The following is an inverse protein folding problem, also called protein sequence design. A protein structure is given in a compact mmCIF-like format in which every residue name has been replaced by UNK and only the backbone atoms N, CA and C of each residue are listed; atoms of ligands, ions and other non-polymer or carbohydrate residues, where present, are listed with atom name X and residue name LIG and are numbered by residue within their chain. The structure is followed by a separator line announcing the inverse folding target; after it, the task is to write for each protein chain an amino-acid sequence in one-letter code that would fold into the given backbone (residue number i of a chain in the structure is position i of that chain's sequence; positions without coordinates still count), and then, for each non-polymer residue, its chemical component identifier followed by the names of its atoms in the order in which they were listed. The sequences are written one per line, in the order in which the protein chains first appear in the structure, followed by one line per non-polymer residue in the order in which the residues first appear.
data_IF_081019467772
#
_entry.id   IF_081019467772
#
_cell.length_a   1.000
_cell.length_b   1.000
_cell.length_c   1.000
_cell.angle_alpha   90.00
_cell.angle_beta   90.00
_cell.angle_gamma   90.00
#
_symmetry.space_group_name_H-M   'P 1'
#
loop_
_entity.id
_entity.type
_entity.pdbx_description
1 polymer ?
#
# COMPACT_ATOMS: atom_id res chain seq x y z
N UNK A 1 -22.43 -16.76 -1.62
CA UNK A 1 -23.09 -17.75 -1.70
C UNK A 1 -24.68 -17.49 -1.66
N UNK A 2 -25.57 -16.87 -1.40
CA UNK A 2 -26.92 -16.46 -1.22
C UNK A 2 -26.91 -14.78 -2.60
N UNK A 3 -25.86 -13.93 -2.38
CA UNK A 3 -25.58 -13.32 -3.37
C UNK A 3 -25.55 -13.65 -4.17
N UNK A 4 -24.51 -14.52 -4.92
CA UNK A 4 -24.16 -15.20 -6.13
C UNK A 4 -24.93 -16.20 -6.70
N UNK A 5 -26.14 -16.88 -6.07
CA UNK A 5 -27.24 -17.84 -6.83
C UNK A 5 -26.33 -18.95 -7.02
N UNK A 6 -25.53 -19.16 -6.73
CA UNK A 6 -24.28 -20.67 -6.64
C UNK A 6 -24.54 -21.50 -5.62
N UNK A 7 -25.06 -22.95 -5.72
CA UNK A 7 -24.71 -24.15 -4.71
C UNK A 7 -23.05 -24.36 -4.46
N UNK A 8 -23.35 -24.69 -3.01
CA UNK A 8 -22.18 -25.48 -2.78
C UNK A 8 -21.50 -26.54 -4.08
N UNK A 9 -22.60 -27.73 -4.20
CA UNK A 9 -21.81 -28.32 -4.96
C UNK A 9 -21.60 -27.58 -6.76
N UNK A 10 -21.88 -26.53 -7.20
CA UNK A 10 -21.34 -25.99 -8.19
C UNK A 10 -20.00 -25.30 -8.37
N UNK A 11 -19.26 -25.25 -7.05
CA UNK A 11 -18.33 -24.98 -6.50
C UNK A 11 -16.66 -25.83 -7.12
N UNK A 12 -16.00 -25.83 -8.07
CA UNK A 12 -14.97 -26.56 -8.42
C UNK A 12 -13.47 -26.39 -7.59
N UNK A 13 -13.70 -25.56 -6.36
CA UNK A 13 -12.59 -25.13 -5.39
C UNK A 13 -13.20 -24.41 -4.05
N UNK A 14 -12.17 -24.64 -3.12
CA UNK A 14 -12.22 -23.40 -1.72
C UNK A 14 -10.89 -23.11 -1.94
N UNK A 15 -10.79 -21.36 -1.60
CA UNK A 15 -9.16 -20.49 -1.97
C UNK A 15 -9.81 -19.66 -0.58
N UNK A 16 -8.85 -19.89 0.11
CA UNK A 16 -8.28 -19.06 1.38
C UNK A 16 -7.07 -17.97 1.38
N UNK A 17 -6.98 -17.28 1.90
CA UNK A 17 -5.95 -16.76 2.11
C UNK A 17 -4.76 -17.08 3.04
N UNK A 18 -3.67 -18.10 3.16
CA UNK A 18 -2.82 -18.47 3.58
C UNK A 18 -2.11 -17.73 4.96
N UNK A 19 -1.47 -16.62 4.44
CA UNK A 19 -0.46 -15.34 4.66
C UNK A 19 -0.23 -14.88 3.60
N UNK A 20 0.29 -13.24 4.22
CA UNK A 20 0.41 -12.81 5.51
C UNK A 20 -0.41 -12.00 5.96
N UNK A 21 -0.67 -11.65 7.24
CA UNK A 21 -2.10 -11.22 7.91
C UNK A 21 -1.99 -11.73 9.51
N UNK A 22 -2.81 -11.29 10.57
CA UNK A 22 -3.23 -11.22 11.81
C UNK A 22 -3.53 -12.46 11.72
N UNK A 23 -2.74 -13.89 12.84
CA UNK A 23 -2.76 -14.70 12.62
C UNK A 23 -3.88 -15.72 13.63
N UNK A 24 -4.45 -14.99 14.16
CA UNK A 24 -5.81 -15.12 14.61
C UNK A 24 -7.15 -15.45 12.94
N UNK A 25 -6.87 -14.08 12.36
CA UNK A 25 -7.80 -13.82 11.26
C UNK A 25 -7.70 -15.05 10.07
N UNK A 26 -6.28 -15.63 9.81
CA UNK A 26 -5.78 -16.26 9.08
C UNK A 26 -6.03 -17.89 9.45
N UNK A 27 -5.54 -18.03 10.59
CA UNK A 27 -6.57 -19.13 11.68
C UNK A 27 -7.82 -19.41 11.42
N UNK A 28 -8.55 -18.80 11.80
CA UNK A 28 -10.53 -18.65 11.48
C UNK A 28 -10.55 -18.73 9.68
N UNK A 29 -10.10 -17.60 9.05
CA UNK A 29 -10.33 -18.28 7.55
C UNK A 29 -10.19 -20.03 7.09
N UNK A 30 -8.76 -20.10 7.20
CA UNK A 30 -7.72 -21.34 6.58
C UNK A 30 -8.82 -22.17 7.48
N UNK A 31 -9.22 -22.94 8.81
CA UNK A 31 -10.21 -23.85 9.14
C UNK A 31 -11.10 -23.29 8.62
N UNK A 32 -12.18 -22.52 8.70
CA UNK A 32 -13.38 -22.62 7.63
C UNK A 32 -12.98 -22.81 6.74
N UNK A 33 -12.44 -22.48 5.62
CA UNK A 33 -11.92 -23.00 4.18
C UNK A 33 -11.80 -24.80 3.94
N UNK A 34 -10.63 -24.94 4.94
CA UNK A 34 -10.26 -26.79 5.06
C UNK A 34 -11.65 -27.18 5.12
N UNK A 35 -12.51 -26.74 6.38
CA UNK A 35 -13.51 -27.52 6.63
C UNK A 35 -14.68 -27.93 5.54
N UNK A 36 -14.90 -27.23 4.64
CA UNK A 36 -15.75 -26.47 3.68
C UNK A 36 -15.42 -27.35 2.33
N UNK A 37 -13.93 -27.62 1.99
CA UNK A 37 -13.27 -28.06 1.65
C UNK A 37 -13.53 -29.83 1.37
N UNK A 38 -13.16 -30.15 3.14
CA UNK A 38 -13.00 -31.27 2.88
C UNK A 38 -14.29 -32.29 2.81
N UNK A 39 -15.54 -30.90 3.43
CA UNK A 39 -16.83 -31.57 3.36
C UNK A 39 -17.17 -31.58 2.10
N UNK A 40 -17.17 -30.94 0.91
CA UNK A 40 -17.40 -30.69 -0.33
C UNK A 40 -17.29 -31.93 -1.17
N UNK A 41 -15.92 -32.02 -0.48
CA UNK A 41 -14.52 -33.18 -1.38
C UNK A 41 -14.09 -32.19 -2.83
N UNK A 42 -13.45 -30.66 -2.32
CA UNK A 42 -13.45 -30.43 -3.22
C UNK A 42 -12.01 -30.14 -2.97
N UNK A 43 -10.88 -29.24 -3.96
CA UNK A 43 -9.76 -29.32 -3.97
C UNK A 43 -9.90 -27.54 -2.87
N UNK A 44 -8.32 -27.60 -2.05
CA UNK A 44 -8.39 -26.64 -1.46
C UNK A 44 -6.97 -25.42 -2.07
N UNK A 45 -7.32 -24.20 -1.73
CA UNK A 45 -5.92 -23.57 -2.59
C UNK A 45 -5.62 -22.48 -1.20
N UNK A 46 -4.64 -22.54 -0.60
CA UNK A 46 -3.81 -21.45 0.47
C UNK A 46 -3.03 -20.50 -0.81
N UNK A 47 -3.69 -19.16 -0.19
CA UNK A 47 -3.66 -17.93 -1.83
C UNK A 47 -2.86 -16.83 -0.67
N UNK A 48 -1.88 -16.61 -1.46
CA UNK A 48 -1.06 -15.45 -0.83
C UNK A 48 -1.52 -13.98 -0.61
N UNK A 49 -1.82 -13.51 0.40
CA UNK A 49 -2.27 -12.02 0.64
C UNK A 49 -1.73 -11.23 -0.22
N UNK A 50 -0.42 -11.00 -0.40
CA UNK A 50 0.10 -9.88 -0.96
C UNK A 50 0.32 -10.21 -2.70
N UNK A 51 0.18 -11.42 -2.99
CA UNK A 51 -0.18 -11.66 -4.50
C UNK A 51 -1.60 -11.05 -5.00
N UNK A 52 -2.32 -11.38 -3.98
CA UNK A 52 -4.07 -10.97 -4.95
C UNK A 52 -3.59 -9.44 -4.73
N UNK A 53 -2.96 -8.40 -3.96
CA UNK A 53 -2.95 -6.92 -4.32
C UNK A 53 -2.21 -6.93 -5.41
N UNK A 54 -0.55 -8.07 -5.55
CA UNK A 54 0.39 -7.78 -7.01
C UNK A 54 -0.35 -8.08 -8.67
N UNK A 55 -1.65 -8.66 -8.42
CA UNK A 55 -2.41 -9.72 -9.55
C UNK A 55 -3.31 -8.83 -9.74
N UNK A 56 -3.95 -8.23 -8.54
CA UNK A 56 -5.25 -7.59 -8.76
C UNK A 56 -5.83 -6.71 -10.06
N UNK A 57 -4.57 -5.91 -10.37
CA UNK A 57 -5.02 -5.19 -11.70
C UNK A 57 -5.48 -5.77 -12.99
N UNK A 58 -4.70 -7.48 -12.67
CA UNK A 58 -4.63 -8.57 -14.18
C UNK A 58 -6.36 -8.75 -14.14
N UNK A 59 -7.18 -8.86 -12.84
CA UNK A 59 -8.76 -9.13 -13.29
C UNK A 59 -9.44 -7.77 -13.91
N UNK A 60 -8.98 -7.04 -14.09
CA UNK A 60 -9.43 -5.98 -15.17
C UNK A 60 -8.52 -5.80 -16.69
N UNK A 61 -7.67 -5.28 -16.87
CA UNK A 61 -6.56 -5.56 -17.41
C UNK A 61 -5.35 -5.96 -17.66
N UNK A 62 -5.41 -6.97 -18.36
CA UNK A 62 -3.80 -8.04 -18.35
C UNK A 62 -2.74 -6.57 -18.60
N UNK A 63 -1.73 -6.87 -18.19
CA UNK A 63 -0.62 -6.36 -17.86
C UNK A 63 0.54 -7.20 -18.20
N UNK A 64 1.17 -6.70 -19.16
CA UNK A 64 2.18 -7.55 -19.64
C UNK A 64 3.55 -7.25 -18.49
N UNK A 65 4.35 -8.64 -18.27
CA UNK A 65 5.27 -8.57 -17.16
C UNK A 65 6.87 -8.60 -17.68
N UNK A 66 7.66 -8.07 -17.28
CA UNK A 66 7.62 -7.72 -15.69
C UNK A 66 6.88 -6.30 -15.56
N UNK A 67 6.43 -5.77 -14.50
CA UNK A 67 6.02 -4.29 -14.42
C UNK A 67 6.29 -4.27 -13.16
N UNK A 68 6.41 -3.07 -12.55
CA UNK A 68 6.51 -2.61 -10.98
C UNK A 68 5.52 -2.42 -10.04
N UNK A 69 5.71 -2.46 -9.02
CA UNK A 69 4.43 -2.78 -7.95
C UNK A 69 5.12 -1.73 -6.82
N UNK A 70 4.40 -0.78 -6.52
CA UNK A 70 4.09 -0.38 -5.39
C UNK A 70 3.03 -0.69 -4.13
N UNK A 71 3.34 -1.78 -3.34
CA UNK A 71 2.07 -2.23 -2.49
C UNK A 71 2.30 -1.19 -0.88
N UNK A 72 1.09 -0.76 -0.62
CA UNK A 72 1.19 0.00 0.29
C UNK A 72 -0.34 0.31 1.17
N UNK A 73 0.51 -0.53 2.38
CA UNK A 73 -0.93 -1.18 2.91
C UNK A 73 -1.14 -0.52 4.76
N UNK A 74 -1.92 -1.36 5.60
CA UNK A 74 -1.89 -1.28 6.74
C UNK A 74 -0.68 -1.74 7.33
N UNK A 75 -0.18 -3.15 6.66
CA UNK A 75 0.85 -3.70 7.74
C UNK A 75 1.75 -3.74 6.31
N UNK A 76 1.91 -3.59 4.63
CA UNK A 76 3.14 -3.48 4.27
C UNK A 76 3.32 -2.32 3.54
N UNK A 77 4.54 -2.18 2.87
CA UNK A 77 4.68 -1.01 2.12
C UNK A 77 6.34 -1.17 1.47
N UNK A 78 6.20 -2.07 0.60
CA UNK A 78 7.19 -2.29 -0.37
C UNK A 78 6.86 -2.58 -1.91
N UNK A 79 8.15 -2.21 -2.16
CA UNK A 79 8.42 -2.12 -3.74
C UNK A 79 9.32 -3.18 -4.67
N UNK A 80 8.33 -3.62 -5.04
CA UNK A 80 8.57 -5.51 -6.27
C UNK A 80 8.38 -5.00 -7.63
N UNK A 81 9.29 -6.32 -7.98
CA UNK A 81 9.02 -5.99 -9.45
C UNK A 81 8.36 -7.77 -10.12
N UNK A 82 7.44 -7.47 -10.39
CA UNK A 82 6.27 -8.93 -10.92
C UNK A 82 6.47 -9.14 -12.13
N UNK A 83 7.72 -10.86 -11.96
CA UNK A 83 8.03 -11.07 -13.13
C UNK A 83 7.23 -12.00 -13.95
N UNK A 84 6.24 -12.61 -12.87
CA UNK A 84 5.07 -13.34 -13.61
C UNK A 84 4.46 -14.05 -12.34
N UNK A 85 2.97 -14.39 -12.28
CA UNK A 85 2.47 -15.31 -11.34
C UNK A 85 3.37 -15.73 -10.47
N UNK A 86 3.50 -15.81 -8.82
CA UNK A 86 4.45 -16.47 -8.15
C UNK A 86 6.00 -15.87 -8.00
N UNK A 87 6.24 -15.28 -9.30
CA UNK A 87 7.48 -14.68 -9.29
C UNK A 87 7.82 -13.32 -9.63
N UNK A 88 8.25 -12.97 -8.19
CA UNK A 88 8.45 -11.72 -7.21
C UNK A 88 9.82 -11.24 -6.77
N UNK A 89 10.31 -10.52 -7.13
CA UNK A 89 11.52 -9.50 -6.69
C UNK A 89 11.37 -8.68 -6.01
N UNK A 90 11.67 -8.36 -4.32
CA UNK A 90 11.86 -7.31 -3.97
C UNK A 90 13.17 -6.44 -3.98
N UNK A 91 12.71 -5.05 -4.58
CA UNK A 91 13.60 -3.98 -4.75
C UNK A 91 13.57 -3.01 -3.13
N UNK A 92 12.59 -2.98 -2.40
CA UNK A 92 12.69 -2.52 -1.36
C UNK A 92 11.50 -2.34 -0.54
N UNK A 93 11.70 -2.10 0.82
CA UNK A 93 10.46 -2.49 1.92
C UNK A 93 10.78 -1.63 3.20
N UNK A 94 9.61 -1.03 3.78
CA UNK A 94 9.85 -1.14 5.20
C UNK A 94 10.36 -0.87 6.05
N UNK A 95 11.49 -0.72 6.68
CA UNK A 95 12.78 -1.44 7.75
C UNK A 95 11.81 -1.23 8.84
N UNK A 96 10.47 -0.58 9.06
CA UNK A 96 10.05 -0.45 10.46
C UNK A 96 8.40 -0.18 10.48
N UNK A 97 7.64 1.33 10.53
CA UNK A 97 6.41 0.68 10.39
C UNK A 97 6.18 1.06 9.04
N UNK A 98 4.67 0.29 8.55
CA UNK A 98 4.04 0.38 7.42
C UNK A 98 3.90 1.71 6.80
N UNK A 99 3.45 1.86 5.77
CA UNK A 99 2.88 3.53 5.65
C UNK A 99 1.48 3.45 5.81
N UNK A 100 0.09 2.96 5.96
CA UNK A 100 -0.75 2.82 6.68
C UNK A 100 -0.71 3.08 8.11
N UNK A 101 0.10 1.96 8.60
CA UNK A 101 0.14 2.31 9.99
C UNK A 101 0.97 3.63 10.49
N UNK A 102 1.58 4.29 9.78
CA UNK A 102 2.11 5.44 10.18
C UNK A 102 0.99 6.52 10.22
N UNK A 103 -0.11 6.15 9.10
CA UNK A 103 -1.27 7.20 8.80
C UNK A 103 -2.34 7.20 10.05
N UNK A 104 -2.44 5.83 10.32
CA UNK A 104 -3.42 5.68 12.00
C UNK A 104 -2.49 6.03 13.44
N UNK A 105 -1.35 5.97 13.19
CA UNK A 105 -0.72 6.05 14.34
C UNK A 105 -0.45 7.55 14.30
N UNK A 106 -0.66 8.38 13.23
CA UNK A 106 -0.62 9.84 13.17
C UNK A 106 -2.29 10.42 13.50
N UNK A 107 -2.92 9.70 12.75
CA UNK A 107 -4.14 9.98 13.38
C UNK A 107 -4.68 9.98 15.22
N UNK A 108 -4.48 8.83 15.27
CA UNK A 108 -4.33 8.43 16.83
C UNK A 108 -3.93 9.83 17.74
N UNK A 109 -2.65 10.07 17.45
CA UNK A 109 -1.72 11.33 17.73
C UNK A 109 -2.56 12.29 18.32
N UNK A 110 -3.16 12.80 16.71
CA UNK A 110 -3.88 13.82 16.63
C UNK A 110 -5.52 13.49 17.55
N UNK A 111 -5.63 12.49 18.28
CA UNK A 111 -7.23 12.12 18.28
C UNK A 111 -8.26 11.95 17.31
N UNK A 112 -8.06 11.93 16.41
CA UNK A 112 -8.83 11.54 14.98
C UNK A 112 -9.03 10.04 15.44
N UNK A 113 -10.26 9.39 15.37
CA UNK A 113 -10.99 7.99 15.03
C UNK A 113 -10.18 6.93 14.04
N UNK A 114 -10.26 5.60 13.82
CA UNK A 114 -10.00 5.03 13.03
C UNK A 114 -10.95 4.89 12.00
N UNK A 115 -11.17 4.72 10.75
CA UNK A 115 -9.50 4.43 10.44
C UNK A 115 -8.93 5.86 10.04
N UNK A 116 -7.79 5.67 10.47
CA UNK A 116 -7.01 7.61 10.42
C UNK A 116 -6.42 7.48 8.62
N UNK A 117 -6.30 7.00 7.81
CA UNK A 117 -5.74 7.14 6.76
C UNK A 117 -6.79 8.27 5.85
N UNK A 118 -7.99 7.96 5.54
CA UNK A 118 -8.88 8.93 4.56
C UNK A 118 -9.18 10.51 5.87
N UNK A 119 -9.10 10.00 7.21
CA UNK A 119 -9.16 11.16 7.75
C UNK A 119 -8.40 12.41 8.21
N UNK A 120 -6.82 11.72 8.06
CA UNK A 120 -5.84 12.16 7.73
C UNK A 120 -5.68 13.37 6.38
N UNK A 121 -5.91 12.96 5.61
CA UNK A 121 -5.83 13.27 3.77
C UNK A 121 -6.93 14.34 4.00
N UNK A 122 -8.25 14.04 4.64
CA UNK A 122 -9.94 15.41 5.49
C UNK A 122 -8.81 16.26 5.84
N UNK A 123 -7.93 16.04 6.71
CA UNK A 123 -7.52 17.21 7.82
C UNK A 123 -6.59 18.01 6.89
N UNK A 124 -5.54 17.33 6.19
CA UNK A 124 -4.63 17.93 5.77
C UNK A 124 -4.96 18.89 4.40
N UNK A 125 -5.76 18.56 4.01
CA UNK A 125 -7.10 19.27 2.50
C UNK A 125 -7.15 20.92 3.68
N UNK A 126 -7.59 20.93 4.66
CA UNK A 126 -7.61 22.29 5.66
C UNK A 126 -6.17 23.23 6.19
N UNK A 127 -5.13 22.52 6.11
CA UNK A 127 -4.07 23.07 6.59
C UNK A 127 -2.77 23.30 5.45
N UNK A 128 -1.74 23.71 6.14
CA UNK A 128 -0.25 24.45 5.59
C UNK A 128 0.75 22.99 5.26
N UNK A 129 0.79 22.44 4.25
CA UNK A 129 1.82 21.28 4.24
C UNK A 129 3.14 21.62 4.91
N UNK A 130 3.68 23.64 4.91
CA UNK A 130 4.70 23.48 5.01
C UNK A 130 4.86 24.24 6.57
N UNK A 131 4.14 24.50 7.71
CA UNK A 131 3.64 24.43 8.83
C UNK A 131 4.45 24.07 9.53
N UNK A 132 4.87 22.37 9.16
CA UNK A 132 5.62 22.20 10.31
C UNK A 132 7.14 21.49 9.19
N UNK A 133 8.30 21.00 9.66
CA UNK A 133 9.34 20.75 9.20
C UNK A 133 9.26 19.13 10.01
N UNK A 134 8.79 18.27 9.09
CA UNK A 134 9.35 17.20 9.82
C UNK A 134 10.39 16.11 8.87
N UNK A 135 10.74 15.13 9.63
CA UNK A 135 12.00 14.53 9.06
C UNK A 135 11.82 13.18 7.95
N UNK A 136 12.29 12.83 7.19
CA UNK A 136 12.76 12.12 6.19
C UNK A 136 13.41 11.11 6.43
N UNK A 137 13.05 10.14 7.00
CA UNK A 137 13.71 8.93 7.38
C UNK A 137 14.75 8.71 6.28
N UNK A 138 15.75 8.02 6.22
CA UNK A 138 16.34 7.29 5.31
C UNK A 138 16.14 7.75 3.31
N UNK A 139 15.69 8.89 3.45
CA UNK A 139 15.09 9.79 1.69
C UNK A 139 16.71 9.68 1.36
N UNK A 140 17.51 10.05 1.27
CA UNK A 140 19.05 9.90 0.23
C UNK A 140 19.77 9.23 0.73
N UNK A 141 19.39 7.51 1.56
CA UNK A 141 19.94 6.54 1.57
C UNK A 141 20.32 5.99 0.51
N UNK A 142 21.07 5.16 -0.41
CA UNK A 142 20.87 4.56 -1.59
C UNK A 142 19.98 2.91 -1.41
N UNK A 143 18.90 2.92 -2.67
CA UNK A 143 18.02 1.93 -2.77
C UNK A 143 16.72 2.47 -2.05
N UNK A 144 15.84 2.34 -2.79
CA UNK A 144 14.19 2.31 -2.45
C UNK A 144 13.86 2.32 -0.95
N UNK A 145 14.41 1.82 -0.14
CA UNK A 145 13.78 0.95 0.96
C UNK A 145 13.26 2.18 1.36
N UNK A 146 11.75 2.30 2.43
CA UNK A 146 11.31 3.02 3.42
C UNK A 146 11.22 3.10 5.10
N UNK A 147 10.86 4.03 5.59
CA UNK A 147 11.21 4.07 7.30
C UNK A 147 10.55 5.47 7.83
N UNK A 148 9.46 5.34 8.42
CA UNK A 148 8.07 6.12 9.07
C UNK A 148 8.09 6.00 10.72
N UNK A 149 8.92 5.01 11.34
CA UNK A 149 9.10 5.13 12.87
C UNK A 149 9.43 6.74 13.48
N UNK A 150 10.66 7.30 12.91
CA UNK A 150 10.75 8.64 13.09
C UNK A 150 9.95 9.44 13.20
N UNK A 151 9.25 9.29 11.74
CA UNK A 151 8.27 10.60 11.58
C UNK A 151 7.37 10.65 12.52
N UNK A 152 7.17 9.40 12.76
CA UNK A 152 5.86 9.25 14.12
C UNK A 152 6.31 10.25 15.29
N UNK A 153 7.19 9.51 15.65
CA UNK A 153 8.03 10.52 16.82
C UNK A 153 8.10 11.99 16.44
N UNK A 154 8.64 12.38 15.42
CA UNK A 154 8.66 14.04 15.44
C UNK A 154 6.57 14.29 15.79
N UNK A 155 5.63 13.59 14.57
CA UNK A 155 4.45 13.88 14.86
C UNK A 155 4.37 14.16 16.31
N UNK A 156 4.37 12.98 17.25
CA UNK A 156 3.78 13.20 18.59
C UNK A 156 4.62 14.63 19.59
N UNK A 157 5.79 14.80 19.12
CA UNK A 157 6.56 15.92 19.56
C UNK A 157 6.13 17.21 19.37
N UNK A 158 5.44 17.28 18.29
CA UNK A 158 4.89 18.27 17.35
C UNK A 158 3.82 18.70 17.94
N UNK A 159 2.67 17.39 18.67
CA UNK A 159 1.60 17.42 19.01
C UNK A 159 1.41 18.02 19.86
N UNK A 160 2.47 17.53 20.88
CA UNK A 160 2.47 18.11 22.14
C UNK A 160 2.50 19.82 22.71
N UNK A 161 2.78 20.52 21.11
CA UNK A 161 2.52 21.79 21.31
C UNK A 161 1.45 22.32 20.63
N UNK A 162 0.46 21.98 20.45
CA UNK A 162 -0.93 22.25 19.02
C UNK A 162 -1.88 23.34 20.00
N UNK A 163 -1.85 24.02 19.73
CA UNK A 163 -3.10 24.98 21.01
C UNK A 163 -4.35 24.56 20.27
N UNK A 164 -4.67 24.71 18.97
CA UNK A 164 -5.83 25.41 18.00
C UNK A 164 -6.59 23.78 16.91
N UNK A 165 -7.38 24.06 16.86
CA UNK A 165 -7.92 22.94 15.77
C UNK A 165 -7.03 23.11 14.47
N UNK A 166 -6.45 24.50 14.08
CA UNK A 166 -6.12 24.73 12.66
C UNK A 166 -4.39 24.19 12.85
N UNK A 167 -4.10 24.13 14.07
CA UNK A 167 -2.90 23.79 14.49
C UNK A 167 -2.79 21.87 13.77
N UNK A 168 -3.50 21.51 14.11
CA UNK A 168 -4.21 20.13 13.94
C UNK A 168 -4.17 19.89 12.28
N UNK A 169 -4.61 20.65 11.70
CA UNK A 169 -5.00 20.53 10.46
C UNK A 169 -3.19 20.79 10.01
N UNK A 170 -2.61 21.97 9.85
CA UNK A 170 -1.32 22.27 9.48
C UNK A 170 -0.42 21.15 9.89
N UNK A 171 -0.22 19.95 11.13
CA UNK A 171 0.16 19.14 11.31
C UNK A 171 -0.20 17.89 10.50
N UNK A 172 -1.21 17.69 10.26
CA UNK A 172 -2.11 16.30 9.34
C UNK A 172 -1.53 16.79 7.71
N UNK A 173 -1.82 18.29 7.30
CA UNK A 173 -1.05 18.12 6.00
C UNK A 173 0.44 18.44 5.76
N UNK A 174 1.23 18.83 6.81
CA UNK A 174 3.02 18.65 6.48
C UNK A 174 3.06 17.26 6.63
N UNK A 175 2.43 16.21 7.60
CA UNK A 175 2.62 14.63 7.32
C UNK A 175 2.43 14.27 6.28
N UNK A 176 1.18 14.98 5.10
CA UNK A 176 0.77 14.36 4.36
C UNK A 176 1.91 14.52 3.13
N UNK A 177 2.36 15.77 3.46
CA UNK A 177 3.07 16.57 2.17
C UNK A 177 4.88 15.79 2.16
N UNK A 178 5.28 15.79 3.54
CA UNK A 178 6.24 14.74 4.23
C UNK A 178 6.25 12.93 3.78
N UNK A 179 5.36 12.66 3.68
CA UNK A 179 4.93 11.34 2.88
C UNK A 179 4.78 11.47 1.14
N UNK A 180 4.29 12.41 0.74
CA UNK A 180 4.75 12.24 -0.69
C UNK A 180 5.80 12.82 -1.44
N UNK A 181 6.41 13.19 -0.32
CA UNK A 181 8.16 13.71 -1.15
C UNK A 181 8.90 12.41 -0.62
N UNK A 182 8.48 11.69 0.73
CA UNK A 182 9.52 10.42 0.92
C UNK A 182 9.15 9.58 -0.56
N UNK A 183 8.12 9.48 -0.76
CA UNK A 183 7.30 8.27 -1.85
C UNK A 183 8.11 9.29 -3.29
N UNK A 184 8.01 10.46 -3.69
CA UNK A 184 8.73 10.55 -5.00
C UNK A 184 10.15 10.31 -4.83
N UNK A 185 11.03 10.03 -3.89
CA UNK A 185 12.06 10.30 -4.28
C UNK A 185 12.18 8.61 -4.03
N UNK A 186 11.45 7.63 -3.32
CA UNK A 186 11.95 6.19 -3.59
C UNK A 186 11.33 5.71 -4.77
N UNK A 187 9.79 6.06 -5.03
CA UNK A 187 9.20 5.68 -6.46
C UNK A 187 10.39 6.00 -7.46
N UNK A 188 11.11 6.82 -7.51
CA UNK A 188 12.35 7.18 -8.60
C UNK A 188 13.32 6.60 -8.26
N UNK A 189 13.83 6.30 -7.36
CA UNK A 189 14.95 5.26 -7.32
C UNK A 189 14.27 3.75 -7.56
N UNK A 190 13.16 3.55 -7.12
CA UNK A 190 12.52 2.38 -7.50
C UNK A 190 12.43 1.78 -8.91
N UNK A 191 12.25 2.68 -9.57
CA UNK A 191 12.16 3.15 -11.45
C UNK A 191 13.46 2.69 -12.04
N UNK A 192 14.49 3.52 -11.31
CA UNK A 192 15.93 3.26 -11.85
C UNK A 192 15.96 2.21 -11.58
N UNK A 193 15.90 1.61 -10.30
CA UNK A 193 16.75 -0.16 -10.13
C UNK A 193 15.87 -1.07 -11.12
N UNK A 194 14.49 -1.05 -11.57
CA UNK A 194 13.71 -1.92 -12.09
C UNK A 194 14.29 -1.50 -13.79
N UNK A 195 14.39 -0.42 -14.35
CA UNK A 195 14.87 -0.27 -15.38
C UNK A 195 16.31 -0.58 -15.48
N UNK A 196 17.26 -0.61 -14.36
CA UNK A 196 18.21 -1.19 -14.63
C UNK A 196 18.44 -2.74 -14.58
N UNK A 197 17.12 -3.15 -14.08
CA UNK A 197 17.63 -4.70 -14.49
C UNK A 197 16.65 -5.47 -15.41
N UNK A 198 15.68 -4.78 -15.97
CA UNK A 198 15.12 -5.44 -17.18
C UNK A 198 15.68 -4.72 -18.39
N UNK A 199 16.43 -3.04 -18.66
CA UNK A 199 16.84 -2.50 -19.54
C UNK A 199 15.42 -1.96 -20.28
N UNK A 200 15.49 -2.26 -21.58
CA UNK A 200 14.60 -1.28 -22.77
C UNK A 200 12.98 -2.19 -22.84
N UNK A 201 12.17 -2.07 -21.31
CA UNK A 201 10.94 -2.70 -22.04
C UNK A 201 10.13 -2.09 -22.69
N UNK A 202 9.27 -2.98 -23.28
CA UNK A 202 7.97 -1.84 -24.13
C UNK A 202 7.04 -1.38 -23.89
N UNK A 203 6.54 -2.34 -22.90
CA UNK A 203 5.08 -1.57 -21.99
C UNK A 203 5.76 -1.69 -20.25
N UNK A 204 6.11 -0.01 -19.99
CA UNK A 204 6.55 0.29 -18.60
C UNK A 204 5.45 0.36 -17.73
N UNK A 205 5.07 -0.68 -17.14
CA UNK A 205 3.90 -0.49 -16.25
C UNK A 205 4.54 -0.45 -14.62
N UNK A 206 3.88 0.31 -14.12
CA UNK A 206 3.55 0.43 -12.93
C UNK A 206 2.43 0.69 -11.89
N UNK A 207 2.17 -0.52 -11.10
CA UNK A 207 1.32 -0.64 -9.92
C UNK A 207 0.91 -0.10 -9.05
N UNK A 208 0.21 0.69 -8.73
CA UNK A 208 -0.03 1.12 -6.98
C UNK A 208 -1.31 0.88 -6.54
N UNK A 209 -0.94 -0.33 -5.73
CA UNK A 209 -2.25 -1.36 -4.56
C UNK A 209 -2.16 -1.35 -3.02
N UNK A 210 -2.90 -1.80 -2.39
CA UNK A 210 -2.83 -1.39 -1.22
C UNK A 210 -3.98 -0.34 -0.78
N UNK A 211 -4.22 -0.55 0.48
CA UNK A 211 -5.54 0.10 1.36
C UNK A 211 -5.34 1.70 0.72
N UNK A 212 -3.56 2.39 0.97
CA UNK A 212 -3.11 3.48 1.19
C UNK A 212 -3.09 3.73 -0.42
N UNK A 213 -2.84 3.22 -1.19
CA UNK A 213 -3.34 3.51 -2.36
C UNK A 213 -4.59 4.21 -2.93
N UNK A 214 -5.45 4.60 -2.16
CA UNK A 214 -6.88 4.75 -1.85
C UNK A 214 -6.40 6.73 -2.03
N UNK A 215 -5.57 6.87 -0.93
CA UNK A 215 -5.32 8.44 -1.31
C UNK A 215 -5.49 9.38 -1.91
N UNK A 216 -5.70 10.10 -2.36
CA UNK A 216 -5.91 11.09 -3.75
C UNK A 216 -4.42 11.95 -3.57
N UNK A 217 -3.92 12.58 -2.68
CA UNK A 217 -2.51 12.98 -2.29
C UNK A 217 -1.81 12.79 -2.98
N UNK A 218 -1.89 11.07 -2.32
CA UNK A 218 -0.54 10.01 -2.52
C UNK A 218 -0.72 9.70 -4.60
N UNK A 219 -2.08 9.18 -5.33
CA UNK A 219 -2.00 9.23 -5.93
C UNK A 219 -2.05 10.45 -7.36
N UNK A 220 -2.16 11.81 -6.95
CA UNK A 220 -1.95 13.02 -7.58
C UNK A 220 -0.13 12.93 -7.65
N UNK A 221 0.81 12.82 -6.92
CA UNK A 221 2.05 12.62 -6.97
C UNK A 221 2.20 11.60 -7.69
N UNK A 222 2.11 10.28 -7.14
CA UNK A 222 2.31 9.11 -8.80
C UNK A 222 2.92 9.49 -9.53
N UNK A 223 1.02 10.13 -9.92
CA UNK A 223 0.37 10.09 -11.27
C UNK A 223 1.67 11.59 -12.06
N UNK A 224 2.39 12.19 -11.05
CA UNK A 224 3.21 13.18 -11.93
C UNK A 224 4.78 12.66 -12.14
N UNK A 225 5.11 11.63 -10.97
CA UNK A 225 6.51 10.92 -11.30
C UNK A 225 5.95 9.92 -12.07
N UNK A 226 5.14 9.03 -12.93
CA UNK A 226 5.11 7.99 -13.51
C UNK A 226 5.21 8.80 -14.89
N UNK A 227 4.31 9.94 -15.23
CA UNK A 227 4.33 10.41 -16.22
C UNK A 227 5.79 11.12 -16.87
N UNK A 228 6.47 11.98 -15.94
CA UNK A 228 8.03 12.39 -15.98
C UNK A 228 8.82 11.19 -16.65
N UNK A 229 8.54 9.95 -15.81
CA UNK A 229 9.78 8.60 -16.07
C UNK A 229 9.19 7.88 -17.45
N UNK A 230 7.81 8.62 -17.93
CA UNK A 230 7.44 7.84 -19.14
C UNK A 230 6.84 5.99 -18.42
N UNK A 231 6.48 5.73 -17.32
CA UNK A 231 5.50 4.41 -17.07
C UNK A 231 4.04 5.15 -17.11
N UNK A 232 3.35 3.99 -17.79
CA UNK A 232 1.60 3.66 -17.67
C UNK A 232 1.47 3.13 -16.19
N UNK A 233 1.08 4.16 -15.15
CA UNK A 233 0.39 3.71 -14.10
C UNK A 233 -0.94 3.16 -14.44
N UNK A 234 -1.08 2.41 -13.10
CA UNK A 234 -2.49 1.78 -12.88
C UNK A 234 -2.49 1.89 -11.14
N UNK A 235 -3.64 2.05 -11.07
CA UNK A 235 -4.73 1.72 -9.59
C UNK A 235 -5.33 0.90 -9.57
N UNK A 236 -5.79 -0.28 -9.06
CA UNK A 236 -6.83 -0.92 -8.93
C UNK A 236 -7.60 -0.40 -8.66
N UNK A 237 -9.20 -0.45 -8.88
CA UNK A 237 -10.59 0.11 -8.20
C UNK A 237 -10.71 -0.30 -6.86
N UNK A 238 -11.47 1.08 -5.81
CA UNK A 238 -11.08 0.90 -4.68
C UNK A 238 -12.14 -0.62 -4.25
N UNK A 239 -13.23 -0.78 -4.85
CA UNK A 239 -13.78 -2.22 -5.07
C UNK A 239 -13.44 -3.46 -4.88
N UNK A 240 -12.07 -3.79 -5.34
CA UNK A 240 -11.35 -4.83 -5.34
C UNK A 240 -10.26 -4.63 -4.68
#
# INVERSE_FOLDING_TARGET
IQKSKVHFDDLDGIATTAGPGLLVCLMVGMTAGKTLASFLKKPFYGTNHLEGHALTMGLIKPLQFPYLLLLISGGHSQFLSVEGIGKYKRLGTTIDDALGEAFDKTAKILGIKFPGGPKIETYAKKGNGKAYDLPKPILYKSGCNLSFAGLKTAVLNVSKKLKTKQDKYNLAASFQSTINEILKIKCQKAIEMFLERYGSIKDKNFVIAGGVASNLSIRKNLKKIALEQKFNLYFPPINL
#
